data_IF_516990849714
#
_entry.id   IF_516990849714
#
_cell.length_a   1.000
_cell.length_b   1.000
_cell.length_c   1.000
_cell.angle_alpha   90.00
_cell.angle_beta   90.00
_cell.angle_gamma   90.00
#
_symmetry.space_group_name_H-M   'P 1'
#
loop_
_entity.id
_entity.type
_entity.pdbx_description
1 polymer ?
#
# COMPACT_ATOMS: atom_id res chain seq x y z
N UNK A 1 3.82 24.24 21.87
CA UNK A 1 3.60 24.32 20.46
C UNK A 1 3.57 23.44 19.44
N UNK A 2 2.29 23.08 19.41
CA UNK A 2 1.53 21.51 18.82
C UNK A 2 1.72 22.03 17.26
N UNK A 3 2.08 21.48 16.44
CA UNK A 3 1.61 21.82 14.53
C UNK A 3 0.91 20.21 13.83
N UNK A 4 -0.09 20.22 13.96
CA UNK A 4 -0.76 19.20 13.10
C UNK A 4 0.41 19.51 11.71
N UNK A 5 -0.18 18.31 10.98
CA UNK A 5 0.59 18.18 9.28
C UNK A 5 -0.59 17.04 8.94
N UNK A 6 -0.92 17.31 7.44
CA UNK A 6 -2.05 16.80 6.69
C UNK A 6 -0.99 16.72 5.91
N UNK A 7 -0.57 15.81 4.79
CA UNK A 7 -0.33 15.50 3.55
C UNK A 7 -1.32 15.03 2.83
N UNK A 8 -1.44 15.34 1.44
CA UNK A 8 -2.56 15.01 0.45
C UNK A 8 -1.85 13.21 -0.08
N UNK A 9 -2.16 12.15 0.40
CA UNK A 9 -2.19 11.48 0.50
C UNK A 9 -2.83 10.59 -1.00
N UNK A 10 -3.41 11.56 -2.18
CA UNK A 10 -3.97 10.81 -3.21
C UNK A 10 -3.15 10.25 -4.19
N UNK A 11 -3.57 9.82 -5.54
CA UNK A 11 -1.98 9.96 -6.39
C UNK A 11 -1.84 10.82 -7.08
N UNK A 12 -1.57 11.67 -6.85
CA UNK A 12 -1.10 13.04 -7.50
C UNK A 12 0.45 13.22 -7.18
N UNK A 13 1.33 13.33 -8.59
CA UNK A 13 2.36 13.65 -8.35
C UNK A 13 3.33 15.20 -7.65
N UNK A 14 2.11 16.14 -7.99
CA UNK A 14 2.47 17.32 -7.09
C UNK A 14 1.85 17.05 -5.73
N UNK A 15 2.21 17.46 -5.19
CA UNK A 15 1.47 17.61 -3.33
C UNK A 15 2.07 18.76 -2.37
N UNK A 16 0.60 18.80 -1.38
CA UNK A 16 0.76 20.01 -1.17
C UNK A 16 0.26 19.87 0.45
N UNK A 17 1.80 20.54 1.02
CA UNK A 17 1.92 20.56 2.59
C UNK A 17 1.20 21.19 3.28
N UNK A 18 -0.27 20.83 3.94
CA UNK A 18 -1.48 21.53 4.59
C UNK A 18 -1.09 21.33 6.19
N UNK A 19 -1.00 22.16 7.00
CA UNK A 19 -0.88 22.57 8.19
C UNK A 19 -2.01 22.61 9.54
N UNK A 20 -2.56 22.59 10.07
CA UNK A 20 -3.77 23.23 10.88
C UNK A 20 -3.17 23.43 12.43
N UNK A 21 -4.18 24.49 13.43
CA UNK A 21 -4.36 24.10 14.23
C UNK A 21 -2.65 24.81 15.27
N UNK A 22 -2.20 25.50 14.37
CA UNK A 22 -1.13 26.11 15.39
C UNK A 22 -1.57 26.95 16.44
N UNK A 23 -1.17 26.87 17.52
CA UNK A 23 -0.95 27.78 19.11
C UNK A 23 0.12 28.13 19.72
N UNK A 24 0.63 29.28 19.60
CA UNK A 24 1.40 29.62 20.13
C UNK A 24 0.98 31.17 20.62
N UNK A 25 0.86 30.88 22.03
CA UNK A 25 0.48 32.17 23.02
C UNK A 25 1.48 33.43 23.19
N UNK A 26 2.73 33.53 22.84
CA UNK A 26 3.46 34.88 22.82
C UNK A 26 4.21 35.33 21.83
N UNK A 27 5.12 34.43 20.82
CA UNK A 27 6.02 35.03 20.02
C UNK A 27 5.31 35.37 18.53
N UNK A 28 4.68 34.67 18.28
CA UNK A 28 4.24 34.19 16.57
C UNK A 28 5.36 33.79 15.85
N UNK A 29 5.12 33.31 14.61
CA UNK A 29 5.29 32.40 13.76
C UNK A 29 6.55 33.13 13.07
N UNK A 30 7.70 32.61 12.86
CA UNK A 30 8.83 33.20 12.08
C UNK A 30 9.32 32.73 10.97
N UNK A 31 9.05 31.85 10.84
CA UNK A 31 9.40 30.61 9.73
C UNK A 31 8.71 29.23 9.53
N UNK A 32 8.40 28.43 8.15
CA UNK A 32 8.52 27.15 8.46
C UNK A 32 9.26 26.71 7.04
N UNK A 33 9.41 25.42 7.52
CA UNK A 33 10.14 24.77 6.47
C UNK A 33 10.04 23.71 6.32
N UNK A 34 9.95 22.62 5.51
CA UNK A 34 9.99 21.43 4.99
C UNK A 34 11.25 20.80 4.10
N UNK A 35 11.31 19.51 4.70
CA UNK A 35 12.55 18.97 4.17
C UNK A 35 11.70 17.31 3.18
N UNK A 36 12.16 16.75 2.52
CA UNK A 36 11.68 15.66 1.81
C UNK A 36 12.30 14.54 1.82
N UNK A 37 12.58 13.24 2.30
CA UNK A 37 13.33 12.19 1.79
C UNK A 37 12.55 10.96 1.41
N UNK A 38 13.06 10.25 0.70
CA UNK A 38 12.95 9.27 -0.12
C UNK A 38 13.21 7.73 1.07
N UNK A 39 12.71 6.91 1.50
CA UNK A 39 12.84 6.18 2.27
C UNK A 39 12.94 4.89 1.90
N UNK A 40 14.53 4.41 2.31
CA UNK A 40 14.64 3.09 2.44
C UNK A 40 15.11 2.05 3.28
N UNK A 41 14.84 0.62 2.96
CA UNK A 41 15.09 -0.42 3.78
C UNK A 41 16.25 -0.32 4.98
N UNK A 42 16.79 0.00 6.07
CA UNK A 42 17.46 -0.38 6.46
C UNK A 42 18.11 -1.27 7.68
N UNK A 43 18.10 -0.79 8.71
CA UNK A 43 18.34 -2.51 10.27
C UNK A 43 16.93 -3.27 9.99
N UNK A 44 17.17 -5.13 9.72
CA UNK A 44 15.45 -5.58 9.56
C UNK A 44 14.65 -5.22 8.70
N UNK A 45 14.95 -4.58 7.43
CA UNK A 45 13.86 -4.33 6.46
C UNK A 45 12.83 -3.02 7.08
N UNK A 46 13.65 -1.98 8.08
CA UNK A 46 13.13 -0.94 8.58
C UNK A 46 12.98 -0.32 8.35
N UNK A 47 12.12 0.52 7.26
CA UNK A 47 12.38 1.97 6.81
C UNK A 47 13.02 3.14 7.00
N UNK A 48 14.14 3.78 6.74
CA UNK A 48 14.32 4.99 7.46
C UNK A 48 15.23 6.17 6.52
N UNK A 49 14.69 7.42 6.64
CA UNK A 49 15.04 8.27 5.89
C UNK A 49 16.68 8.37 5.09
N UNK A 50 16.72 8.05 4.07
CA UNK A 50 17.83 8.33 3.95
C UNK A 50 19.06 9.79 4.00
N UNK A 51 19.54 9.81 3.20
CA UNK A 51 20.95 10.57 3.15
C UNK A 51 20.58 12.03 2.31
N UNK A 52 19.99 11.39 1.11
CA UNK A 52 19.41 11.80 0.26
C UNK A 52 18.27 12.98 0.22
N UNK A 53 18.37 13.85 -0.18
CA UNK A 53 16.95 15.04 0.11
C UNK A 53 16.20 15.53 -1.29
N UNK A 54 15.13 14.74 -1.10
CA UNK A 54 14.35 14.88 -2.84
C UNK A 54 13.94 16.54 -2.72
N UNK A 55 13.35 17.04 -2.13
CA UNK A 55 13.00 18.40 -2.14
C UNK A 55 12.95 18.90 -0.37
N UNK A 56 13.35 20.82 -0.99
CA UNK A 56 13.10 21.55 0.94
C UNK A 56 12.56 23.14 0.47
N UNK A 57 12.04 23.66 1.33
CA UNK A 57 11.54 24.74 1.64
C UNK A 57 11.57 25.17 2.74
N UNK A 58 12.13 26.46 2.26
CA UNK A 58 11.10 27.76 3.75
C UNK A 58 10.44 28.59 3.16
N UNK A 59 9.74 29.37 4.49
CA UNK A 59 8.68 29.96 4.19
C UNK A 59 8.69 31.37 5.21
N UNK A 60 8.87 32.59 5.66
CA UNK A 60 9.17 33.13 6.44
C UNK A 60 8.22 34.21 6.88
N UNK A 61 6.99 33.94 6.19
CA UNK A 61 5.82 34.91 6.48
C UNK A 61 4.32 33.62 5.92
N UNK A 62 3.73 33.90 6.97
CA UNK A 62 2.27 33.10 6.62
C UNK A 62 1.77 33.29 5.54
N UNK A 63 1.60 32.41 4.76
CA UNK A 63 0.99 32.46 3.30
C UNK A 63 -0.19 31.20 3.24
N UNK A 64 -1.23 31.02 2.43
CA UNK A 64 -2.36 30.23 2.70
C UNK A 64 -1.97 29.54 1.07
N UNK A 65 -1.22 30.02 0.72
CA UNK A 65 -0.28 29.14 -0.40
C UNK A 65 0.53 27.71 0.45
N UNK A 66 -0.12 27.10 0.29
CA UNK A 66 0.55 25.76 0.87
C UNK A 66 1.98 25.17 0.42
N UNK A 67 2.57 24.93 0.43
CA UNK A 67 4.11 24.82 -0.19
C UNK A 67 4.11 23.25 -0.83
N UNK A 68 4.43 23.49 -1.94
CA UNK A 68 4.50 22.26 -2.87
C UNK A 68 5.22 21.54 -3.27
N UNK A 69 5.65 20.40 -3.46
CA UNK A 69 6.75 19.61 -3.96
C UNK A 69 6.87 18.52 -5.02
N UNK A 70 7.30 18.03 -6.29
CA UNK A 70 6.80 17.25 -7.07
C UNK A 70 8.17 15.71 -6.87
N UNK A 71 7.85 14.01 -6.32
CA UNK A 71 8.17 13.41 -6.57
C UNK A 71 8.55 13.13 -8.34
N UNK A 72 9.21 12.34 -8.37
CA UNK A 72 9.78 12.01 -10.33
C UNK A 72 9.36 10.43 -9.60
N UNK A 73 10.20 9.73 -9.09
CA UNK A 73 10.46 8.33 -8.79
C UNK A 73 9.43 7.82 -7.88
N UNK A 74 8.96 6.20 -7.90
CA UNK A 74 8.03 5.31 -7.27
C UNK A 74 9.22 5.11 -5.86
N UNK A 75 8.33 5.47 -5.08
CA UNK A 75 8.74 4.78 -3.62
C UNK A 75 8.22 5.58 -2.10
N UNK A 76 8.60 4.66 -1.60
CA UNK A 76 8.05 5.41 0.22
C UNK A 76 8.84 6.74 0.89
N UNK A 77 7.90 7.86 1.35
CA UNK A 77 8.81 9.45 1.19
C UNK A 77 8.23 9.61 2.74
N UNK A 78 9.04 10.34 3.21
CA UNK A 78 8.65 11.06 4.39
C UNK A 78 8.89 12.72 4.27
N UNK A 79 7.48 13.67 4.81
CA UNK A 79 8.02 15.06 4.83
C UNK A 79 8.01 15.20 6.30
N UNK A 80 9.57 16.40 6.07
CA UNK A 80 9.14 16.58 8.12
C UNK A 80 9.16 18.19 7.86
N UNK A 81 8.12 18.25 8.14
CA UNK A 81 7.79 19.82 8.44
C UNK A 81 8.26 20.59 9.86
N UNK A 82 9.16 21.66 9.57
CA UNK A 82 9.61 22.36 10.94
C UNK A 82 9.28 23.57 10.92
N UNK A 83 8.10 24.20 11.99
CA UNK A 83 7.94 25.64 12.49
C UNK A 83 8.74 26.20 13.30
N UNK A 84 9.01 27.63 13.20
CA UNK A 84 9.83 27.99 13.92
C UNK A 84 9.49 29.36 14.64
N UNK A 85 9.37 29.75 15.85
CA UNK A 85 8.76 30.74 16.47
C UNK A 85 9.53 31.64 16.80
N UNK A 86 9.36 33.15 16.68
CA UNK A 86 9.97 34.60 16.57
C UNK A 86 11.26 34.39 17.96
N UNK A 87 10.60 33.61 18.77
CA UNK A 87 11.79 33.35 20.17
C UNK A 87 13.02 32.27 19.79
N UNK A 88 13.11 31.78 18.66
CA UNK A 88 13.78 30.34 18.01
C UNK A 88 13.28 29.41 18.88
N UNK A 89 12.31 28.80 19.23
CA UNK A 89 11.81 27.69 19.57
C UNK A 89 11.16 26.78 17.85
N UNK A 90 11.11 25.72 18.61
CA UNK A 90 10.90 24.80 17.28
C UNK A 90 9.80 23.78 17.59
N UNK A 91 9.24 22.96 16.18
CA UNK A 91 8.43 22.20 16.84
C UNK A 91 8.42 21.47 15.04
N UNK A 92 8.35 20.15 15.39
CA UNK A 92 8.53 19.57 14.04
C UNK A 92 7.09 17.79 13.74
N UNK A 93 6.54 18.03 12.61
CA UNK A 93 5.70 17.15 12.23
C UNK A 93 6.20 16.52 11.27
N UNK A 94 5.94 14.86 11.46
CA UNK A 94 6.38 14.25 9.73
C UNK A 94 5.02 13.70 9.38
N UNK A 95 5.15 13.20 8.29
CA UNK A 95 3.53 12.43 7.19
C UNK A 95 4.59 11.58 5.96
N UNK A 96 3.82 10.63 5.95
CA UNK A 96 4.19 10.09 4.99
C UNK A 96 3.58 9.10 3.49
N UNK A 97 4.25 9.02 2.93
CA UNK A 97 2.89 8.87 1.56
C UNK A 97 4.13 7.69 0.94
N UNK A 98 3.24 6.91 0.33
CA UNK A 98 3.61 5.75 -0.95
C UNK A 98 3.28 6.82 -2.01
N UNK A 99 4.66 6.64 -3.44
CA UNK A 99 3.69 7.10 -4.55
C UNK A 99 4.47 6.12 -5.43
N UNK A 100 3.59 5.19 -6.29
CA UNK A 100 3.91 4.03 -6.73
C UNK A 100 2.69 4.18 -8.24
N UNK A 101 2.86 5.25 -9.21
CA UNK A 101 2.39 5.09 -10.25
C UNK A 101 2.49 3.82 -11.25
N UNK A 102 3.68 3.25 -11.58
CA UNK A 102 4.21 2.31 -12.50
C UNK A 102 4.05 0.95 -11.99
N UNK A 103 4.09 0.95 -10.66
CA UNK A 103 4.37 -0.65 -10.33
C UNK A 103 2.80 -1.40 -10.97
N UNK A 104 3.05 -2.43 -11.18
CA UNK A 104 1.38 -3.55 -11.70
C UNK A 104 2.13 -4.90 -10.79
N UNK A 105 0.64 -5.69 -10.51
CA UNK A 105 1.22 -6.73 -9.95
C UNK A 105 0.93 -7.56 -11.08
N UNK A 106 2.55 -8.83 -11.28
CA UNK A 106 2.48 -9.61 -12.08
C UNK A 106 2.43 -11.19 -12.02
N UNK A 107 2.31 -11.71 -12.53
CA UNK A 107 2.23 -13.12 -12.14
C UNK A 107 3.92 -13.59 -12.28
N UNK A 108 4.15 -14.17 -11.52
CA UNK A 108 5.31 -15.40 -11.58
C UNK A 108 5.58 -16.69 -11.55
N UNK A 109 6.62 -17.17 -12.14
CA UNK A 109 6.52 -18.58 -12.66
C UNK A 109 5.94 -19.72 -11.80
N UNK A 110 5.91 -19.11 -10.54
CA UNK A 110 4.86 -20.33 -9.21
C UNK A 110 3.73 -20.75 -9.93
N UNK A 111 3.52 -21.78 -10.29
CA UNK A 111 2.13 -22.26 -10.66
C UNK A 111 1.25 -22.05 -8.99
N UNK A 112 -0.46 -21.80 -9.87
CA UNK A 112 -1.33 -22.34 -8.79
C UNK A 112 -1.81 -23.47 -9.00
N UNK A 113 -2.02 -23.98 -7.69
CA UNK A 113 -2.35 -25.04 -7.43
C UNK A 113 -3.77 -25.65 -6.86
N UNK A 114 -4.84 -26.04 -7.71
CA UNK A 114 -6.17 -26.87 -7.30
C UNK A 114 -5.93 -28.50 -7.10
N UNK A 115 -6.68 -28.41 -6.01
CA UNK A 115 -6.65 -30.16 -5.11
C UNK A 115 -7.54 -30.70 -6.24
N UNK A 116 -7.53 -31.98 -6.79
CA UNK A 116 -7.98 -32.69 -8.02
C UNK A 116 -8.13 -32.16 -8.85
N UNK A 117 -7.37 -31.00 -9.77
CA UNK A 117 -7.18 -30.77 -10.99
C UNK A 117 -6.64 -31.77 -11.63
N UNK A 118 -7.57 -32.20 -12.88
CA UNK A 118 -7.05 -32.69 -14.12
C UNK A 118 -5.92 -31.90 -15.06
N UNK A 119 -5.99 -30.78 -15.33
CA UNK A 119 -5.36 -29.98 -16.19
C UNK A 119 -5.53 -28.67 -16.02
N UNK A 120 -3.99 -27.75 -15.77
CA UNK A 120 -4.15 -26.13 -15.52
C UNK A 120 -3.41 -25.69 -16.97
N UNK A 121 -3.72 -24.66 -17.84
CA UNK A 121 -3.89 -24.05 -18.77
C UNK A 121 -4.58 -22.45 -18.56
N UNK A 122 -3.48 -21.46 -18.95
CA UNK A 122 -3.53 -19.96 -19.12
C UNK A 122 -4.27 -19.59 -18.11
N UNK A 123 -3.72 -20.03 -16.79
CA UNK A 123 -4.33 -19.35 -15.73
C UNK A 123 -5.78 -20.14 -15.39
N UNK A 124 -6.51 -20.68 -16.24
CA UNK A 124 -8.05 -21.32 -15.93
C UNK A 124 -7.30 -23.21 -15.40
N UNK A 125 -7.90 -23.53 -14.50
CA UNK A 125 -7.89 -25.14 -13.60
C UNK A 125 -8.89 -25.52 -14.13
N UNK A 126 -9.28 -27.08 -14.62
CA UNK A 126 -9.57 -27.74 -15.23
C UNK A 126 -9.80 -28.99 -14.00
N UNK A 127 -11.57 -29.29 -13.49
CA UNK A 127 -11.88 -30.52 -12.27
C UNK A 127 -12.48 -31.40 -12.87
N UNK A 128 -12.06 -32.53 -12.25
CA UNK A 128 -12.68 -33.78 -13.33
C UNK A 128 -13.75 -34.47 -11.82
N UNK A 129 -13.38 -33.83 -10.94
CA UNK A 129 -14.14 -35.07 -9.95
C UNK A 129 -13.54 -34.46 -8.42
N UNK A 130 -14.87 -33.63 -7.43
CA UNK A 130 -14.68 -33.10 -6.42
C UNK A 130 -16.16 -33.41 -5.15
N UNK A 131 -16.28 -34.37 -4.86
CA UNK A 131 -17.37 -34.77 -4.08
C UNK A 131 -17.15 -33.49 -2.91
N UNK A 132 -16.16 -33.68 -2.56
CA UNK A 132 -16.57 -32.58 -0.92
C UNK A 132 -15.87 -31.11 -1.13
N UNK A 133 -15.76 -30.55 -2.18
CA UNK A 133 -15.27 -29.39 -2.59
C UNK A 133 -13.76 -29.54 -3.03
N UNK A 134 -13.39 -28.54 -3.11
CA UNK A 134 -11.77 -28.01 -3.87
C UNK A 134 -11.02 -27.03 -3.11
N UNK A 135 -9.97 -27.26 -2.74
CA UNK A 135 -8.26 -26.03 -2.44
C UNK A 135 -8.08 -25.67 -3.54
N UNK A 136 -7.86 -24.04 -3.46
CA UNK A 136 -7.13 -23.21 -4.39
C UNK A 136 -6.00 -22.34 -3.71
N UNK A 137 -5.09 -22.82 -4.08
CA UNK A 137 -3.32 -21.96 -3.75
C UNK A 137 -2.90 -21.73 -4.59
N UNK A 138 -2.20 -20.46 -4.16
CA UNK A 138 -1.60 -19.39 -5.32
C UNK A 138 -0.25 -18.63 -4.87
N UNK A 139 0.15 -19.25 -3.38
CA UNK A 139 1.16 -18.77 -2.83
C UNK A 139 2.35 -18.56 -3.97
N UNK A 140 2.98 -17.11 -3.76
CA UNK A 140 3.87 -16.76 -4.96
C UNK A 140 3.63 -16.38 -6.10
N UNK A 141 2.39 -16.72 -6.80
CA UNK A 141 1.88 -16.56 -7.94
C UNK A 141 1.90 -15.22 -8.49
N UNK A 142 1.45 -14.60 -7.49
CA UNK A 142 1.15 -12.77 -7.52
C UNK A 142 2.44 -12.53 -6.36
N UNK A 143 3.19 -11.33 -7.61
CA UNK A 143 3.65 -10.30 -6.42
C UNK A 143 3.91 -8.89 -7.45
N UNK A 144 3.46 -7.45 -6.50
CA UNK A 144 4.39 -6.77 -6.91
C UNK A 144 5.98 -6.37 -6.91
N UNK A 145 6.56 -6.56 -7.35
CA UNK A 145 8.13 -6.60 -7.44
C UNK A 145 8.70 -5.72 -6.85
N UNK A 146 8.66 -4.22 -7.73
CA UNK A 146 8.81 -3.47 -6.85
C UNK A 146 8.80 -3.31 -5.21
N UNK A 147 7.81 -3.16 -5.05
CA UNK A 147 6.87 -2.83 -3.83
C UNK A 147 7.77 -3.91 -2.50
N UNK A 148 7.94 -5.36 -2.60
CA UNK A 148 8.25 -5.88 -2.52
C UNK A 148 9.72 -6.43 -1.90
N UNK A 149 10.57 -6.10 -3.41
CA UNK A 149 12.14 -5.99 -3.13
C UNK A 149 12.76 -4.59 -2.73
N UNK A 150 11.94 -3.24 -2.80
CA UNK A 150 11.85 -2.26 -2.37
C UNK A 150 11.51 -1.71 -0.73
N UNK A 151 10.98 -2.66 -0.18
CA UNK A 151 10.36 -3.03 0.90
C UNK A 151 9.59 -1.76 1.64
N UNK A 152 8.80 -1.62 0.40
CA UNK A 152 7.92 -0.25 0.61
C UNK A 152 6.85 -0.24 1.67
N UNK A 153 6.13 -1.20 1.96
CA UNK A 153 4.89 -1.28 2.94
C UNK A 153 5.39 -1.97 4.69
N UNK A 154 6.63 -1.93 4.39
CA UNK A 154 7.44 -2.52 5.86
C UNK A 154 6.99 -1.32 7.12
N UNK A 155 7.68 -1.49 8.32
CA UNK A 155 7.65 -0.24 9.33
C UNK A 155 8.22 0.48 8.74
N UNK A 156 8.20 2.13 9.38
CA UNK A 156 8.83 3.17 9.29
C UNK A 156 9.41 3.27 10.63
N UNK A 157 10.86 3.64 10.90
CA UNK A 157 11.86 3.95 11.88
C UNK A 157 10.47 5.26 12.77
N UNK A 158 10.52 5.38 13.99
CA UNK A 158 9.63 6.40 14.53
C UNK A 158 10.24 7.60 14.17
N UNK A 159 10.28 8.91 13.96
CA UNK A 159 11.15 10.09 14.01
C UNK A 159 11.47 9.96 15.84
N UNK A 160 12.92 10.34 15.66
CA UNK A 160 12.91 10.74 17.05
C UNK A 160 12.81 11.98 17.48
N UNK A 161 13.15 13.12 16.70
CA UNK A 161 12.12 14.31 17.27
C UNK A 161 10.59 14.49 17.12
N UNK A 162 10.22 13.75 16.80
CA UNK A 162 8.54 14.17 16.77
C UNK A 162 7.56 14.21 17.76
N UNK A 163 8.30 14.26 18.89
CA UNK A 163 7.09 14.43 19.88
C UNK A 163 5.47 13.59 19.93
N UNK A 164 5.57 12.68 18.91
CA UNK A 164 4.26 12.47 18.97
C UNK A 164 3.32 13.00 17.82
N UNK A 165 4.13 13.50 17.18
CA UNK A 165 3.56 14.49 15.93
C UNK A 165 4.17 13.58 14.28
N UNK A 166 4.07 12.05 14.46
CA UNK A 166 4.61 11.28 13.72
C UNK A 166 2.80 11.04 12.73
N UNK A 167 3.22 10.18 11.77
CA UNK A 167 2.36 10.07 10.92
C UNK A 167 1.54 8.34 11.33
N UNK A 168 0.57 9.23 12.09
CA UNK A 168 -0.37 7.86 12.65
C UNK A 168 -1.64 8.05 12.16
N UNK A 169 -1.95 8.64 10.39
CA UNK A 169 -3.46 8.90 10.23
C UNK A 169 -3.44 8.42 8.53
N UNK A 170 -4.47 7.71 8.02
CA UNK A 170 -4.78 7.62 7.08
C UNK A 170 -4.02 6.17 6.67
N UNK A 171 -4.20 6.10 5.55
CA UNK A 171 -3.60 4.45 4.86
C UNK A 171 -2.26 3.91 4.64
N UNK A 172 -1.21 4.74 4.86
CA UNK A 172 -0.44 4.47 4.75
C UNK A 172 0.61 5.49 6.57
N UNK A 173 0.37 4.28 7.35
CA UNK A 173 1.38 5.63 8.68
C UNK A 173 2.91 4.60 9.12
N UNK A 174 3.31 5.01 10.35
CA UNK A 174 4.45 4.52 10.89
C UNK A 174 4.60 3.35 10.37
N UNK A 175 3.32 2.21 10.78
CA UNK A 175 3.19 0.57 10.91
C UNK A 175 3.37 -0.03 9.62
N UNK A 176 3.34 -1.32 9.79
CA UNK A 176 3.93 -2.17 8.73
C UNK A 176 2.36 -2.10 8.22
N UNK A 177 2.20 -2.37 7.03
CA UNK A 177 0.96 -3.13 6.11
C UNK A 177 1.40 -4.30 5.52
N UNK A 178 0.35 -4.98 6.31
CA UNK A 178 0.49 -6.40 6.04
C UNK A 178 -0.04 -6.63 4.77
N UNK A 179 1.44 -7.40 3.66
CA UNK A 179 1.17 -7.95 2.61
C UNK A 179 2.14 -9.13 2.44
N UNK A 180 1.52 -9.67 1.07
CA UNK A 180 2.31 -10.90 0.57
C UNK A 180 3.01 -10.84 -0.87
N UNK A 181 4.42 -10.67 -0.84
CA UNK A 181 5.13 -10.07 -2.11
C UNK A 181 4.59 -8.93 -2.80
N UNK A 182 4.41 -8.19 -1.60
CA UNK A 182 3.78 -6.71 -2.45
C UNK A 182 2.44 -6.45 -2.74
N UNK A 183 1.43 -7.37 -2.36
CA UNK A 183 0.33 -7.33 -2.51
C UNK A 183 -0.67 -7.04 -1.27
N UNK A 184 -1.76 -6.68 -1.07
CA UNK A 184 -2.58 -6.54 0.21
C UNK A 184 -3.81 -7.24 0.06
N UNK A 185 -4.30 -7.25 -1.05
CA UNK A 185 -5.62 -8.07 -0.97
C UNK A 185 -5.43 -8.71 -2.43
N UNK A 186 -6.50 -9.89 -1.86
CA UNK A 186 -6.93 -10.85 -3.15
C UNK A 186 -8.59 -11.27 -3.28
N UNK A 187 -8.75 -11.03 -4.49
CA UNK A 187 -9.69 -11.37 -5.03
C UNK A 187 -10.25 -12.64 -5.56
N UNK A 188 -11.10 -13.79 -5.68
CA UNK A 188 -11.49 -15.02 -5.87
C UNK A 188 -12.56 -14.69 -6.84
N UNK A 189 -12.80 -15.75 -7.48
CA UNK A 189 -14.02 -15.82 -8.64
C UNK A 189 -13.74 -17.39 -8.96
N UNK A 190 -15.10 -17.91 -8.92
CA UNK A 190 -15.23 -19.21 -9.57
C UNK A 190 -16.60 -19.37 -9.90
N UNK A 191 -16.72 -20.45 -11.08
CA UNK A 191 -18.29 -20.59 -11.70
C UNK A 191 -18.28 -21.96 -11.87
N UNK A 192 -19.38 -22.98 -12.03
CA UNK A 192 -19.78 -23.75 -11.80
C UNK A 192 -20.51 -24.01 -13.66
N UNK A 193 -19.93 -24.65 -14.44
CA UNK A 193 -20.69 -24.51 -15.85
C UNK A 193 -20.66 -26.34 -16.50
N UNK A 194 -22.05 -26.00 -16.86
CA UNK A 194 -22.83 -27.82 -17.24
C UNK A 194 -22.48 -27.65 -18.96
N UNK A 195 -22.12 -26.39 -19.29
CA UNK A 195 -21.45 -26.10 -21.06
C UNK A 195 -20.67 -25.16 -21.24
N UNK A 196 -20.44 -24.93 -22.00
CA UNK A 196 -18.70 -23.87 -21.88
C UNK A 196 -19.46 -22.56 -22.57
N UNK A 197 -20.30 -22.00 -22.28
CA UNK A 197 -21.00 -20.78 -22.12
C UNK A 197 -20.47 -19.81 -20.74
N UNK A 198 -19.40 -19.53 -20.43
CA UNK A 198 -19.08 -17.92 -19.88
C UNK A 198 -20.13 -17.59 -19.18
N UNK A 199 -21.04 -17.29 -18.34
CA UNK A 199 -22.16 -16.54 -18.40
C UNK A 199 -21.44 -15.15 -17.11
N UNK A 200 -21.36 -14.08 -17.56
CA UNK A 200 -21.22 -12.69 -16.41
C UNK A 200 -21.13 -13.47 -14.57
N UNK A 201 -20.25 -13.14 -13.90
CA UNK A 201 -19.88 -13.14 -12.47
C UNK A 201 -20.71 -12.84 -11.72
N UNK A 202 -21.50 -13.79 -10.61
CA UNK A 202 -21.78 -13.78 -9.39
C UNK A 202 -22.01 -13.15 -8.33
N UNK A 203 -20.67 -12.93 -8.39
CA UNK A 203 -19.98 -12.03 -7.32
C UNK A 203 -18.37 -12.27 -7.15
N UNK A 204 -17.66 -11.07 -6.88
CA UNK A 204 -16.09 -11.00 -6.19
C UNK A 204 -16.50 -11.67 -4.31
N UNK A 205 -15.04 -12.61 -4.73
CA UNK A 205 -15.67 -12.59 -3.03
C UNK A 205 -13.67 -12.57 -2.23
N UNK A 206 -14.25 -11.37 -1.68
CA UNK A 206 -12.33 -10.68 -0.89
C UNK A 206 -12.23 -11.84 -0.37
N UNK A 207 -10.76 -11.83 -0.59
CA UNK A 207 -9.74 -13.21 0.31
C UNK A 207 -8.64 -12.37 1.17
N UNK A 208 -8.50 -12.33 2.25
CA UNK A 208 -7.61 -11.76 2.70
C UNK A 208 -6.18 -12.01 2.11
N UNK A 209 -5.08 -12.07 2.78
CA UNK A 209 -3.52 -12.22 2.64
C UNK A 209 -3.44 -13.74 2.65
N UNK A 210 -4.63 -14.50 2.92
CA UNK A 210 -4.30 -16.32 2.73
C UNK A 210 -4.08 -16.21 1.13
N UNK A 211 -2.99 -17.16 1.01
CA UNK A 211 -2.59 -17.53 -0.32
C UNK A 211 -3.42 -18.83 -0.71
N UNK A 212 -4.38 -19.46 0.11
CA UNK A 212 -5.15 -20.39 -0.10
C UNK A 212 -6.92 -20.25 0.32
N UNK A 213 -7.62 -20.75 -0.90
CA UNK A 213 -8.76 -20.56 -0.21
C UNK A 213 -9.47 -22.04 -0.91
N UNK A 214 -10.41 -22.16 0.28
CA UNK A 214 -11.44 -23.58 0.12
C UNK A 214 -12.77 -23.70 -0.19
N UNK A 215 -13.01 -23.91 -0.84
CA UNK A 215 -14.56 -24.16 -1.79
C UNK A 215 -15.00 -25.44 -1.66
N UNK A 216 -16.52 -24.84 -1.16
CA UNK A 216 -17.22 -26.21 -0.31
C UNK A 216 -18.38 -26.11 -0.98
N UNK A 217 -18.40 -27.62 -1.69
CA UNK A 217 -19.68 -27.41 -2.80
C UNK A 217 -20.61 -28.30 -2.30
N UNK A 218 -22.03 -27.71 -2.37
CA UNK A 218 -23.35 -27.90 -1.92
C UNK A 218 -23.17 -29.53 -3.15
N UNK A 219 -22.86 -31.02 -2.45
CA UNK A 219 -23.28 -32.21 -3.34
C UNK A 219 -23.67 -32.58 -4.06
N UNK A 220 -22.76 -33.48 -5.30
CA UNK A 220 -24.04 -34.26 -5.98
C UNK A 220 -23.94 -33.40 -7.59
N UNK A 221 -22.81 -33.13 -7.90
CA UNK A 221 -22.72 -32.95 -9.63
C UNK A 221 -21.71 -33.49 -10.48
N UNK A 222 -21.93 -34.83 -11.11
CA UNK A 222 -21.14 -35.63 -11.20
C UNK A 222 -20.65 -35.48 -12.70
N UNK A 223 -20.43 -34.50 -13.24
CA UNK A 223 -19.63 -33.99 -14.25
C UNK A 223 -20.11 -32.79 -14.99
N UNK A 224 -18.75 -31.38 -14.62
CA UNK A 224 -19.15 -30.12 -14.81
C UNK A 224 -17.78 -29.98 -15.08
N UNK A 225 -17.58 -28.64 -16.01
CA UNK A 225 -16.33 -28.21 -16.42
C UNK A 225 -16.18 -26.86 -15.30
N UNK A 226 -15.20 -26.79 -15.19
CA UNK A 226 -14.79 -25.61 -13.83
C UNK A 226 -14.08 -24.89 -14.00
N UNK A 227 -14.59 -23.49 -14.16
CA UNK A 227 -13.05 -22.35 -14.29
C UNK A 227 -13.02 -21.47 -12.24
N UNK A 228 -11.75 -21.07 -12.15
CA UNK A 228 -11.56 -20.32 -11.19
C UNK A 228 -10.58 -19.00 -12.11
N UNK A 229 -10.99 -17.66 -11.65
CA UNK A 229 -10.18 -17.19 -11.74
C UNK A 229 -9.60 -16.05 -10.86
N UNK A 230 -8.31 -15.94 -10.25
CA UNK A 230 -7.86 -15.50 -9.36
C UNK A 230 -7.43 -14.05 -9.11
N UNK A 231 -7.87 -13.03 -9.23
CA UNK A 231 -7.09 -11.33 -9.27
C UNK A 231 -6.49 -11.15 -8.18
N UNK A 232 -5.27 -10.29 -8.18
CA UNK A 232 -4.46 -9.98 -7.20
C UNK A 232 -4.44 -8.02 -7.47
N UNK A 233 -4.80 -7.44 -6.12
CA UNK A 233 -4.78 -5.93 -6.51
C UNK A 233 -4.36 -5.66 -4.99
N UNK A 234 -3.65 -4.72 -5.72
CA UNK A 234 -2.75 -3.43 -5.23
C UNK A 234 -3.51 -1.79 -4.88
N UNK A 235 -4.82 -2.50 -3.91
CA UNK A 235 -4.95 -0.82 -3.20
C UNK A 235 -4.42 -0.03 -2.31
N UNK A 236 -3.44 0.72 -2.98
CA UNK A 236 -2.60 1.81 -1.21
C UNK A 236 -2.52 2.68 -1.52
N UNK A 237 -3.99 3.60 -1.75
CA UNK A 237 -4.48 5.22 -1.57
C UNK A 237 -3.84 5.79 -0.15
#
# INVERSE_FOLDING_TARGET
MDVGMQIDKSAERKRFIRYSDWKDADSGIEAYSYEVFRLSPGAYDVLTEGTELVARGRQTMFSEDFPSYNVSEPGMYSVVLTVEDSAGNTALARGLFLWDPKSRVTVTNNPMYVTGASDVRDDVVWLTSHVDGFVVNWQGHFENAFQHENKLLNKVEPWPRSKGLDDQQGNRTVEKIPNKQGIVKFHIWYDFMSEISISKPYAWTDVELDTEYKVSTPCQVTEQLWCVIITAFQEIL
#
